data_IF_393327580187
#
_entry.id   IF_393327580187
#
_cell.length_a   1.000
_cell.length_b   1.000
_cell.length_c   1.000
_cell.angle_alpha   90.00
_cell.angle_beta   90.00
_cell.angle_gamma   90.00
#
_symmetry.space_group_name_H-M   'P 1'
#
loop_
_entity.id
_entity.type
_entity.pdbx_description
1 polymer ?
#
# COMPACT_ATOMS: atom_id res chain seq x y z
N UNK A 1 -11.85 13.07 6.00
CA UNK A 1 -12.18 11.70 5.51
C UNK A 1 -10.68 11.28 5.10
N UNK A 2 -10.55 10.34 6.05
CA UNK A 2 -9.09 9.76 6.37
C UNK A 2 -8.98 8.66 4.84
N UNK A 3 -8.35 8.25 3.80
CA UNK A 3 -7.72 7.32 3.56
C UNK A 3 -7.39 5.64 3.92
N UNK A 4 -8.27 5.18 3.84
CA UNK A 4 -7.69 4.00 4.78
C UNK A 4 -6.62 3.16 3.44
N UNK A 5 -5.68 2.61 4.25
CA UNK A 5 -4.82 2.07 3.14
C UNK A 5 -4.36 0.39 4.33
N UNK A 6 -3.99 -0.30 3.54
CA UNK A 6 -3.62 -1.77 3.85
C UNK A 6 -2.11 -1.56 3.55
N UNK A 7 -1.39 -2.54 4.89
CA UNK A 7 -0.12 -2.78 4.75
C UNK A 7 0.11 -4.44 4.86
N UNK A 8 1.10 -5.13 4.49
CA UNK A 8 0.98 -6.44 4.67
C UNK A 8 2.67 -6.91 5.34
N UNK A 9 2.49 -7.69 6.02
CA UNK A 9 3.95 -8.38 6.80
C UNK A 9 4.11 -9.97 6.26
N UNK A 10 4.93 -9.85 5.28
CA UNK A 10 4.99 -11.43 5.22
C UNK A 10 6.38 -12.26 6.28
N UNK A 11 5.58 -13.54 6.87
CA UNK A 11 6.42 -13.82 7.71
C UNK A 11 6.79 -15.09 7.04
N UNK A 12 7.96 -15.12 8.16
CA UNK A 12 8.82 -16.50 7.45
C UNK A 12 8.41 -18.09 8.71
N UNK A 13 7.09 -18.29 9.33
CA UNK A 13 6.81 -19.28 10.02
C UNK A 13 5.04 -18.95 9.93
N UNK A 14 4.38 -20.46 10.27
CA UNK A 14 3.24 -20.37 9.88
C UNK A 14 2.19 -20.39 11.19
N UNK A 15 2.24 -19.39 12.31
CA UNK A 15 2.18 -18.90 13.66
C UNK A 15 1.82 -18.20 13.97
N UNK A 16 0.61 -17.27 14.10
CA UNK A 16 0.40 -15.74 14.35
C UNK A 16 0.77 -15.53 15.62
N UNK A 17 1.69 -14.43 16.12
CA UNK A 17 2.27 -13.24 16.97
C UNK A 17 0.61 -12.86 17.44
N UNK A 18 0.53 -13.25 18.61
CA UNK A 18 -0.35 -12.54 19.18
C UNK A 18 -2.26 -12.87 18.84
N UNK A 19 -2.86 -12.39 19.89
CA UNK A 19 -4.58 -12.08 19.60
C UNK A 19 -4.96 -11.05 18.65
N UNK A 20 -5.31 -11.23 17.56
CA UNK A 20 -5.37 -10.52 16.45
C UNK A 20 -6.36 -9.36 16.45
N UNK A 21 -5.85 -8.16 16.87
CA UNK A 21 -6.97 -7.29 16.90
C UNK A 21 -8.20 -6.78 15.82
N UNK A 22 -9.05 -5.86 15.94
CA UNK A 22 -9.84 -6.22 14.65
C UNK A 22 -9.11 -5.37 13.08
N UNK A 23 -8.55 -5.22 13.00
CA UNK A 23 -7.69 -4.34 12.10
C UNK A 23 -6.52 -5.16 11.64
N UNK A 24 -6.76 -6.27 12.17
CA UNK A 24 -5.55 -6.79 11.23
C UNK A 24 -6.04 -8.79 11.31
N UNK A 25 -5.84 -9.41 9.88
CA UNK A 25 -5.91 -10.44 9.52
C UNK A 25 -4.95 -11.40 9.12
N UNK A 26 -4.80 -12.44 9.78
CA UNK A 26 -3.50 -13.31 9.49
C UNK A 26 -3.76 -14.96 8.66
N UNK A 27 -3.48 -14.85 7.73
CA UNK A 27 -3.77 -15.69 7.13
C UNK A 27 -2.35 -16.70 6.00
N UNK A 28 -2.93 -17.65 5.44
CA UNK A 28 -1.72 -18.32 4.44
C UNK A 28 -2.52 -18.02 2.88
N UNK A 29 -1.41 -17.41 1.73
CA UNK A 29 -2.01 -17.50 0.83
C UNK A 29 -1.92 -18.93 0.06
N UNK A 30 -3.08 -18.71 -0.69
CA UNK A 30 -3.69 -20.31 -0.87
C UNK A 30 -2.66 -20.52 -2.35
N UNK A 31 -1.39 -19.98 -2.94
CA UNK A 31 -0.82 -20.52 -3.93
C UNK A 31 0.61 -21.18 -3.46
N UNK A 32 0.88 -20.40 -2.15
CA UNK A 32 2.32 -20.42 -1.83
C UNK A 32 2.22 -21.36 -0.88
N UNK A 33 1.24 -20.67 0.06
CA UNK A 33 1.03 -21.81 1.40
C UNK A 33 2.18 -20.65 2.28
N UNK A 34 2.93 -19.42 1.93
CA UNK A 34 3.24 -18.43 2.95
C UNK A 34 2.40 -17.45 4.02
N UNK A 35 2.90 -17.53 4.98
CA UNK A 35 1.55 -17.18 6.12
C UNK A 35 2.05 -15.09 5.85
N UNK A 36 0.73 -14.54 6.41
CA UNK A 36 0.75 -13.05 5.57
C UNK A 36 -0.16 -12.85 6.50
N UNK A 37 0.24 -11.32 7.18
CA UNK A 37 -0.36 -10.78 8.22
C UNK A 37 -0.80 -9.48 7.53
N UNK A 38 -1.88 -9.11 6.93
CA UNK A 38 -2.72 -7.73 6.98
C UNK A 38 -2.96 -6.99 8.16
N UNK A 39 -2.47 -5.30 7.77
CA UNK A 39 -2.86 -4.44 8.73
C UNK A 39 -3.35 -3.68 8.12
N UNK A 40 -4.92 -3.16 8.39
CA UNK A 40 -5.48 -2.21 8.03
C UNK A 40 -4.98 -1.11 8.53
N UNK A 41 -4.45 0.36 8.18
CA UNK A 41 -4.12 1.26 8.70
C UNK A 41 -5.04 2.34 8.28
N UNK A 42 -4.76 3.52 8.96
CA UNK A 42 -5.53 4.83 8.71
C UNK A 42 -4.22 5.56 8.59
N UNK A 43 -4.02 6.51 7.43
CA UNK A 43 -3.22 7.12 7.08
C UNK A 43 -3.14 8.49 8.21
N UNK A 44 -1.56 8.69 8.57
CA UNK A 44 -1.03 9.88 9.55
C UNK A 44 -1.60 9.50 11.01
N UNK A 45 -2.11 8.57 11.09
CA UNK A 45 -2.49 8.20 12.41
C UNK A 45 -1.76 7.18 13.55
N UNK A 46 -1.46 8.69 14.45
CA UNK A 46 -0.63 7.78 15.39
C UNK A 46 -0.45 6.39 16.24
N UNK A 47 -1.73 6.06 16.05
CA UNK A 47 -2.28 4.29 16.29
C UNK A 47 -2.08 3.71 15.65
N UNK A 48 -2.10 4.27 14.40
CA UNK A 48 -1.93 3.43 13.26
C UNK A 48 -0.50 3.01 12.99
N UNK A 49 0.34 3.80 13.24
CA UNK A 49 1.78 3.78 13.24
C UNK A 49 2.71 2.78 14.64
N UNK A 50 2.30 3.01 15.61
CA UNK A 50 2.37 2.30 16.61
C UNK A 50 2.26 1.18 16.57
N UNK A 51 0.89 0.79 16.00
CA UNK A 51 0.25 -0.98 15.69
C UNK A 51 1.45 -1.75 14.94
N UNK A 52 1.47 -0.92 13.68
CA UNK A 52 2.72 -1.29 12.56
C UNK A 52 3.96 -1.68 13.29
N UNK A 53 4.05 -0.91 14.33
CA UNK A 53 5.37 -0.63 14.48
C UNK A 53 5.39 -1.75 15.61
N UNK A 54 4.44 -2.08 16.81
CA UNK A 54 4.77 -2.95 17.25
C UNK A 54 4.43 -5.10 16.47
N UNK A 55 3.94 -4.71 15.67
CA UNK A 55 3.86 -6.00 14.79
C UNK A 55 5.19 -5.96 13.99
N UNK A 56 5.69 -5.18 13.67
CA UNK A 56 6.80 -5.34 12.53
C UNK A 56 8.17 -5.74 14.00
N UNK A 57 7.99 -4.73 15.18
CA UNK A 57 9.25 -5.20 16.03
C UNK A 57 8.70 -7.07 16.93
N UNK A 58 7.45 -7.58 17.04
CA UNK A 58 7.86 -8.75 17.47
C UNK A 58 7.80 -9.68 16.04
N UNK A 59 7.63 -9.50 14.89
CA UNK A 59 8.44 -10.35 13.72
C UNK A 59 9.62 -10.30 13.82
N UNK A 60 10.36 -8.85 13.77
CA UNK A 60 11.97 -8.85 13.51
C UNK A 60 12.64 -9.21 14.95
N UNK A 61 12.07 -9.01 16.08
CA UNK A 61 12.71 -9.69 17.50
C UNK A 61 12.43 -11.36 17.65
N UNK A 62 11.73 -11.91 16.75
CA UNK A 62 11.67 -13.25 16.46
C UNK A 62 12.35 -13.82 15.56
N UNK A 63 13.13 -12.97 14.26
CA UNK A 63 13.59 -13.57 13.42
C UNK A 63 12.69 -14.42 12.69
N UNK A 64 11.10 -13.74 12.22
CA UNK A 64 9.87 -14.39 11.97
C UNK A 64 9.45 -13.19 10.55
N UNK A 65 10.13 -11.80 10.35
CA UNK A 65 10.05 -10.78 9.43
C UNK A 65 10.85 -11.18 8.09
N UNK A 66 10.04 -11.78 7.59
CA UNK A 66 10.47 -11.51 5.87
C UNK A 66 10.55 -10.55 5.02
N UNK A 67 9.58 -9.66 4.60
CA UNK A 67 9.54 -8.39 4.20
C UNK A 67 8.23 -7.77 5.18
N UNK A 68 8.30 -6.62 3.96
CA UNK A 68 7.14 -5.97 4.38
C UNK A 68 6.54 -5.06 2.75
N UNK A 69 5.18 -5.08 2.69
CA UNK A 69 4.83 -4.79 1.47
C UNK A 69 3.82 -3.75 1.93
N UNK A 70 4.44 -2.66 1.32
CA UNK A 70 2.98 -1.49 1.74
C UNK A 70 2.62 -0.98 0.22
N UNK A 71 1.39 -0.52 0.33
CA UNK A 71 0.68 -0.02 -0.93
C UNK A 71 0.68 1.32 -1.37
N UNK A 72 1.84 1.59 -1.83
CA UNK A 72 2.68 2.79 -2.79
C UNK A 72 3.17 2.31 -3.80
N UNK A 73 3.62 2.85 -4.88
CA UNK A 73 4.01 2.76 -5.66
C UNK A 73 5.32 3.54 -6.06
N UNK A 74 6.13 3.35 -6.81
CA UNK A 74 7.86 3.49 -6.72
C UNK A 74 7.46 5.46 -7.05
N UNK A 75 7.02 5.64 -7.35
CA UNK A 75 6.41 7.50 -7.91
C UNK A 75 6.23 8.21 -6.52
N UNK A 76 5.08 7.94 -5.99
CA UNK A 76 4.36 7.64 -5.15
C UNK A 76 5.51 7.92 -3.87
N UNK A 77 6.15 6.60 -3.33
CA UNK A 77 7.08 6.77 -2.54
C UNK A 77 8.28 7.34 -2.64
N UNK A 78 8.97 7.41 -3.39
CA UNK A 78 9.82 8.44 -4.03
C UNK A 78 9.35 10.23 -3.76
N UNK A 79 8.32 10.24 -4.04
CA UNK A 79 7.95 12.14 -3.63
C UNK A 79 7.55 11.90 -2.06
N UNK A 80 7.17 10.90 -1.32
CA UNK A 80 7.17 10.83 -0.07
C UNK A 80 8.69 11.25 0.64
N UNK A 81 9.61 10.48 -0.21
CA UNK A 81 10.75 10.14 0.77
C UNK A 81 11.67 11.80 0.28
N UNK A 82 11.01 12.51 -0.19
CA UNK A 82 11.64 13.37 -0.89
C UNK A 82 10.83 14.67 0.03
N UNK A 83 9.80 14.69 0.39
CA UNK A 83 9.09 15.60 0.89
C UNK A 83 9.36 15.63 2.66
N UNK A 84 9.44 14.47 2.77
CA UNK A 84 9.61 14.28 4.29
C UNK A 84 10.83 12.85 4.49
N UNK A 85 11.77 13.81 4.20
CA UNK A 85 12.68 13.01 4.20
C UNK A 85 13.10 12.34 5.95
N UNK A 86 13.68 11.41 6.34
CA UNK A 86 14.15 10.62 7.53
C UNK A 86 14.83 11.72 8.85
N UNK A 87 14.43 11.89 9.65
CA UNK A 87 15.07 13.18 10.74
C UNK A 87 14.52 14.07 10.18
N UNK A 88 13.65 14.50 9.74
CA UNK A 88 13.11 16.27 8.81
C UNK A 88 11.91 16.23 10.48
N UNK A 89 11.74 17.85 10.96
CA UNK A 89 10.81 18.26 11.38
C UNK A 89 9.44 17.44 11.17
N UNK A 90 9.20 17.54 9.42
CA UNK A 90 7.94 17.55 8.78
C UNK A 90 7.38 16.36 9.41
N UNK A 91 8.79 15.24 9.48
CA UNK A 91 8.76 13.85 9.96
C UNK A 91 7.89 13.32 10.70
N UNK A 92 8.37 14.24 11.82
CA UNK A 92 7.41 13.82 13.37
C UNK A 92 6.91 14.44 13.49
N UNK A 93 5.75 15.25 12.98
CA UNK A 93 4.51 16.50 12.43
C UNK A 93 3.71 14.88 11.65
N UNK A 94 4.26 14.18 10.50
CA UNK A 94 3.75 13.91 9.72
C UNK A 94 3.83 12.66 9.10
N UNK A 95 4.36 11.79 9.98
CA UNK A 95 4.81 10.68 10.58
C UNK A 95 3.84 10.11 9.49
N UNK A 96 3.97 9.17 8.44
CA UNK A 96 3.50 8.07 8.12
C UNK A 96 3.49 6.52 8.73
N UNK A 97 2.78 6.15 8.25
CA UNK A 97 3.17 4.23 8.54
C UNK A 97 3.49 3.23 7.74
N UNK A 98 3.89 3.91 6.37
CA UNK A 98 4.91 3.36 5.67
C UNK A 98 5.66 4.06 5.68
N UNK A 99 6.76 4.59 5.93
CA UNK A 99 8.06 5.23 6.39
C UNK A 99 7.89 4.72 8.15
N UNK A 100 7.58 4.49 9.03
CA UNK A 100 7.57 3.63 10.28
C UNK A 100 8.17 2.48 10.04
N UNK A 101 7.00 1.65 8.92
CA UNK A 101 7.28 0.22 8.56
C UNK A 101 8.71 -0.06 7.75
N UNK A 102 9.26 0.90 6.88
CA UNK A 102 10.07 0.43 6.25
C UNK A 102 11.29 0.89 6.72
N UNK A 103 11.32 1.56 7.40
CA UNK A 103 12.41 1.95 8.90
C UNK A 103 12.91 0.67 9.51
N UNK A 104 11.73 0.47 9.84
CA UNK A 104 11.71 -0.90 11.31
C UNK A 104 12.31 -2.20 10.36
N UNK A 105 11.40 -2.32 9.13
CA UNK A 105 12.25 -3.42 8.10
C UNK A 105 13.61 -3.23 7.75
N UNK A 106 13.93 -2.36 7.74
CA UNK A 106 15.59 -1.91 7.51
C UNK A 106 16.06 -2.53 9.00
N UNK A 107 15.76 -1.99 9.63
CA UNK A 107 16.81 -2.44 11.15
C UNK A 107 16.84 -4.41 11.30
N UNK A 108 15.84 -4.82 10.48
CA UNK A 108 15.78 -6.18 10.69
C UNK A 108 16.24 -6.85 9.59
N UNK A 109 17.02 -6.29 8.97
CA UNK A 109 17.20 -6.79 7.58
C UNK A 109 16.08 -7.37 6.54
N UNK A 110 14.93 -6.47 6.78
CA UNK A 110 14.12 -7.28 6.17
C UNK A 110 13.20 -6.46 4.57
N UNK A 111 13.03 -6.39 3.76
CA UNK A 111 12.89 -6.16 2.49
C UNK A 111 11.59 -5.29 2.71
N UNK A 112 11.80 -4.23 2.18
CA UNK A 112 10.36 -3.26 1.21
C UNK A 112 10.01 -3.62 0.34
N UNK A 113 8.40 -3.75 -0.18
CA UNK A 113 8.21 -4.08 -1.29
C UNK A 113 6.92 -3.45 -1.62
N UNK A 114 7.06 -2.35 -2.68
CA UNK A 114 5.72 -1.48 -3.25
C UNK A 114 5.13 -2.28 -3.92
N UNK A 115 3.67 -2.28 -3.35
CA UNK A 115 2.45 -3.28 -4.10
C UNK A 115 1.51 -2.61 -4.49
N UNK A 116 1.64 -1.04 -5.38
CA UNK A 116 0.66 -0.30 -5.74
C UNK A 116 0.61 -0.11 -7.20
N UNK A 117 0.05 0.21 -7.95
CA UNK A 117 0.03 0.19 -9.64
C UNK A 117 0.68 1.49 -9.67
N UNK A 118 1.45 1.26 -10.79
CA UNK A 118 2.34 3.04 -11.20
C UNK A 118 1.59 3.42 -11.35
N UNK A 119 1.44 5.25 -11.29
CA UNK A 119 0.50 5.92 -11.65
C UNK A 119 0.82 6.60 -12.41
N UNK A 120 1.94 6.12 -13.36
CA UNK A 120 2.18 6.21 -15.17
C UNK A 120 1.25 5.91 -15.65
N UNK A 121 1.42 4.55 -15.46
CA UNK A 121 0.31 3.23 -16.17
C UNK A 121 -0.59 3.87 -16.08
N UNK A 122 -1.27 4.13 -14.99
CA UNK A 122 -2.61 4.46 -15.14
C UNK A 122 -3.01 5.47 -15.67
N UNK A 123 -2.47 7.27 -15.60
CA UNK A 123 -2.99 7.80 -16.40
C UNK A 123 -2.54 7.66 -18.01
N UNK A 124 -1.92 6.70 -18.51
CA UNK A 124 -1.95 6.49 -19.84
C UNK A 124 -3.16 5.75 -20.03
N UNK A 125 -3.75 5.21 -19.51
CA UNK A 125 -5.20 4.53 -19.50
C UNK A 125 -6.14 5.59 -19.21
N UNK A 126 -6.22 6.15 -18.23
CA UNK A 126 -7.39 7.29 -18.16
C UNK A 126 -7.30 8.20 -18.98
N UNK A 127 -5.98 8.83 -19.67
CA UNK A 127 -5.58 9.39 -21.02
C UNK A 127 -6.53 8.87 -21.95
N UNK A 128 -6.04 7.87 -22.67
CA UNK A 128 -6.64 7.15 -23.27
C UNK A 128 -8.26 7.05 -23.61
N UNK A 129 -8.73 6.90 -21.84
CA UNK A 129 -10.11 6.80 -22.24
C UNK A 129 -10.61 8.35 -22.05
N UNK A 130 -9.92 8.96 -22.21
CA UNK A 130 -11.17 10.38 -21.94
C UNK A 130 -10.64 11.26 -23.09
N UNK A 131 -9.61 10.50 -24.23
CA UNK A 131 -8.44 10.89 -25.87
C UNK A 131 -10.10 10.16 -26.13
N UNK A 132 -10.51 8.97 -25.66
CA UNK A 132 -11.73 8.29 -26.59
C UNK A 132 -12.99 8.93 -26.73
N UNK A 133 -13.35 8.83 -25.64
CA UNK A 133 -14.64 10.02 -24.90
C UNK A 133 -14.59 11.08 -25.42
N UNK A 134 -13.66 12.26 -25.97
CA UNK A 134 -13.41 13.16 -26.59
C UNK A 134 -13.78 12.70 -27.96
N UNK A 135 -13.26 12.23 -28.65
CA UNK A 135 -13.14 11.43 -30.02
C UNK A 135 -15.00 10.41 -30.19
N UNK A 136 -15.33 10.39 -29.00
CA UNK A 136 -16.42 9.69 -29.29
C UNK A 136 -17.88 10.77 -29.25
N UNK A 137 -17.15 11.51 -28.84
CA UNK A 137 -18.56 12.99 -28.52
C UNK A 137 -17.84 13.68 -30.16
N UNK A 138 -16.77 13.79 -30.50
CA UNK A 138 -16.71 14.22 -31.75
C UNK A 138 -17.48 13.75 -33.09
N UNK A 139 -17.75 12.26 -33.01
CA UNK A 139 -17.87 11.43 -33.99
C UNK A 139 -19.52 10.82 -33.71
N UNK A 140 -20.19 11.59 -33.46
CA UNK A 140 -21.90 11.08 -33.17
C UNK A 140 -22.42 9.48 -33.51
N UNK A 141 -22.58 9.55 -34.87
CA UNK A 141 -23.06 8.16 -35.63
C UNK A 141 -22.57 7.14 -34.90
N UNK A 142 -20.67 6.28 -34.71
CA UNK A 142 -20.83 5.61 -33.89
C UNK A 142 -20.15 5.54 -32.65
N UNK A 143 -19.64 7.02 -31.93
CA UNK A 143 -19.30 6.80 -30.79
C UNK A 143 -20.48 6.93 -29.71
N UNK A 144 -21.81 7.58 -29.86
CA UNK A 144 -23.00 7.62 -28.82
C UNK A 144 -23.47 5.94 -29.33
N UNK A 145 -23.43 5.02 -29.74
CA UNK A 145 -23.33 3.61 -29.99
C UNK A 145 -22.33 3.11 -28.66
N UNK A 146 -21.14 3.14 -28.78
CA UNK A 146 -20.24 2.91 -27.83
C UNK A 146 -20.29 3.94 -26.47
N UNK A 147 -20.97 4.56 -26.09
CA UNK A 147 -21.20 5.61 -25.41
C UNK A 147 -22.43 4.70 -24.24
N UNK A 148 -23.05 4.21 -25.23
CA UNK A 148 -24.46 3.73 -24.89
C UNK A 148 -24.29 2.12 -24.37
N UNK A 149 -23.61 1.07 -24.88
CA UNK A 149 -22.94 0.17 -24.44
C UNK A 149 -21.72 -0.10 -23.30
N UNK A 150 -21.01 1.55 -23.06
CA UNK A 150 -20.63 1.14 -21.64
C UNK A 150 -21.39 1.73 -20.34
N UNK A 151 -22.63 2.24 -20.67
CA UNK A 151 -23.29 2.40 -19.62
C UNK A 151 -24.35 1.40 -19.24
N UNK A 152 -24.19 0.17 -19.82
CA UNK A 152 -25.37 -0.86 -19.35
C UNK A 152 -24.43 -1.89 -19.03
#
# INVERSE_FOLDING_TARGET
>A
MGTQTCMMIIDHRATPLHHQPPQTLFFHDAATNQPIHIVGTMHYNPHSIGKVGDLIHGYGSTRRLGSVVIESCEERWQSTKRIQPTGSKLRSFLDNEFQAASELADQYDARTILADENISSNNDRINSALIQTVRDLCNPPKGWETILSDLR
#
